data_IF_886168124299
#
_entry.id   IF_886168124299
#
_cell.length_a   1.000
_cell.length_b   1.000
_cell.length_c   1.000
_cell.angle_alpha   90.00
_cell.angle_beta   90.00
_cell.angle_gamma   90.00
#
_symmetry.space_group_name_H-M   'P 1'
#
loop_
_entity.id
_entity.type
_entity.pdbx_description
1 polymer ?
#
# COMPACT_ATOMS: atom_id res chain seq x y z
N UNK A 1 2.34 35.43 1.88
CA UNK A 1 1.96 35.09 3.07
C UNK A 1 1.04 34.02 2.91
N UNK A 2 -0.62 34.05 2.88
CA UNK A 2 -1.56 33.20 3.03
C UNK A 2 -1.21 32.00 2.18
N UNK A 3 -0.69 32.30 1.06
CA UNK A 3 -0.85 30.86 -0.11
C UNK A 3 0.40 30.04 0.47
N UNK A 4 1.58 30.21 0.98
CA UNK A 4 2.37 29.35 1.57
C UNK A 4 1.37 28.05 2.58
N UNK A 5 1.16 29.21 3.59
CA UNK A 5 0.40 28.70 4.56
C UNK A 5 -0.88 27.40 4.35
N UNK A 6 -1.66 28.20 3.33
CA UNK A 6 -2.45 27.27 2.37
C UNK A 6 -2.17 26.01 1.88
N UNK A 7 -0.85 25.77 1.14
CA UNK A 7 0.01 25.06 0.63
C UNK A 7 0.26 23.78 1.64
N UNK A 8 0.74 24.54 2.77
CA UNK A 8 1.50 23.54 3.84
C UNK A 8 0.14 22.81 4.36
N UNK A 9 -1.01 23.51 4.51
CA UNK A 9 -2.11 23.07 5.12
C UNK A 9 -2.77 21.52 4.60
N UNK A 10 -2.70 22.13 3.00
CA UNK A 10 -3.47 21.31 1.77
C UNK A 10 -2.11 19.37 2.11
N UNK A 11 -0.35 19.97 2.01
CA UNK A 11 -0.19 18.89 2.34
C UNK A 11 -0.16 18.22 2.73
N UNK A 12 -0.40 18.52 4.33
CA UNK A 12 -0.42 17.44 5.49
C UNK A 12 -1.94 16.99 5.38
N UNK A 13 -3.08 17.83 4.67
CA UNK A 13 -4.31 17.21 4.83
C UNK A 13 -4.96 16.07 4.09
N UNK A 14 -3.68 15.94 2.68
CA UNK A 14 -3.40 14.69 2.30
C UNK A 14 -2.60 13.64 2.44
N UNK A 15 -1.89 13.83 3.16
CA UNK A 15 -1.36 12.79 3.94
C UNK A 15 -1.85 12.21 4.93
N UNK A 16 -2.58 12.80 5.54
CA UNK A 16 -3.27 12.65 6.92
C UNK A 16 -4.69 11.55 6.11
N UNK A 17 -5.37 12.22 5.03
CA UNK A 17 -6.24 11.72 4.78
C UNK A 17 -5.90 10.20 3.86
N UNK A 18 -4.37 10.10 3.19
CA UNK A 18 -3.94 8.83 2.68
C UNK A 18 -3.55 7.67 3.98
N UNK A 19 -3.53 8.26 5.08
CA UNK A 19 -3.14 7.44 6.49
C UNK A 19 -4.39 6.76 6.83
N UNK A 20 -5.26 7.59 6.97
CA UNK A 20 -6.65 7.28 7.60
C UNK A 20 -7.39 6.33 6.44
N UNK A 21 -7.16 6.38 5.30
CA UNK A 21 -7.90 5.73 4.30
C UNK A 21 -7.19 4.31 4.13
N UNK A 22 -5.67 4.20 4.66
CA UNK A 22 -4.97 3.15 4.41
C UNK A 22 -5.50 1.98 6.03
N UNK A 23 -5.83 2.87 7.02
CA UNK A 23 -6.33 2.24 8.09
C UNK A 23 -7.60 1.64 7.76
N UNK A 24 -8.33 2.39 7.44
CA UNK A 24 -9.95 2.55 7.41
C UNK A 24 -10.35 0.88 6.40
N UNK A 25 -9.26 0.94 5.13
CA UNK A 25 -9.27 -0.72 4.53
C UNK A 25 -8.60 -1.43 4.98
N UNK A 26 -8.03 -1.66 6.13
CA UNK A 26 -7.51 -2.54 6.97
C UNK A 26 -7.01 -3.35 5.89
N UNK A 27 -6.59 -3.27 4.62
CA UNK A 27 -5.14 -4.13 3.65
C UNK A 27 -4.18 -3.83 3.98
N UNK A 28 -3.30 -4.34 4.07
CA UNK A 28 -2.19 -4.16 3.82
C UNK A 28 -2.22 -3.29 2.01
N UNK A 29 -1.30 -2.51 2.07
CA UNK A 29 -1.06 -1.72 0.91
C UNK A 29 -0.68 -2.65 -0.31
N UNK A 30 -1.07 -2.74 -1.29
CA UNK A 30 -1.35 -3.88 -2.56
C UNK A 30 0.07 -3.48 -3.28
N UNK A 31 0.81 -3.75 -2.30
CA UNK A 31 2.08 -3.74 -3.14
C UNK A 31 2.91 -4.67 -3.76
N UNK A 32 3.27 -4.26 -4.73
CA UNK A 32 4.40 -5.81 -5.40
C UNK A 32 3.81 -7.05 -5.76
N UNK A 33 2.56 -7.77 -5.15
CA UNK A 33 2.46 -9.20 -5.61
C UNK A 33 2.16 -9.19 -7.17
N UNK A 34 2.09 -8.17 -7.96
CA UNK A 34 3.13 -7.80 -8.65
C UNK A 34 3.62 -9.29 -10.12
N UNK A 35 2.48 -9.93 -9.76
CA UNK A 35 2.58 -10.85 -10.87
C UNK A 35 2.49 -12.59 -10.31
N UNK A 36 2.82 -12.71 -8.81
CA UNK A 36 2.12 -13.81 -8.06
C UNK A 36 1.04 -14.61 -8.53
N UNK A 37 -0.29 -13.84 -8.71
CA UNK A 37 -0.97 -14.20 -9.09
C UNK A 37 -1.29 -14.81 -10.27
N UNK A 38 -0.72 -14.85 -11.36
CA UNK A 38 -0.34 -15.70 -12.09
C UNK A 38 0.63 -17.23 -11.92
N UNK A 39 0.75 -17.38 -10.88
CA UNK A 39 1.72 -17.96 -10.46
C UNK A 39 0.51 -19.73 -9.57
N UNK A 40 1.44 -20.58 -10.06
CA UNK A 40 0.52 -22.04 -9.31
C UNK A 40 0.58 -21.71 -7.99
N UNK A 41 -0.45 -22.04 -7.75
CA UNK A 41 -0.64 -22.25 -5.49
C UNK A 41 0.23 -22.70 -5.13
N UNK A 42 0.52 -21.42 -4.30
CA UNK A 42 2.39 -22.43 -3.03
C UNK A 42 3.54 -21.63 -3.82
N UNK A 43 3.51 -21.22 -4.92
CA UNK A 43 4.92 -20.48 -5.92
C UNK A 43 5.57 -19.67 -5.22
N UNK A 44 6.63 -20.15 -4.64
CA UNK A 44 7.32 -19.54 -4.03
C UNK A 44 7.90 -18.36 -4.88
N UNK A 45 7.66 -16.91 -4.42
CA UNK A 45 8.99 -15.64 -5.30
C UNK A 45 10.56 -16.03 -5.15
N UNK A 46 10.97 -16.18 -6.36
CA UNK A 46 12.29 -16.38 -6.88
C UNK A 46 13.17 -15.72 -6.08
N UNK A 47 12.46 -14.58 -6.12
CA UNK A 47 13.51 -13.11 -5.17
C UNK A 47 13.58 -12.71 -3.91
N UNK A 48 12.10 -13.42 -3.73
CA UNK A 48 12.11 -13.19 -2.14
C UNK A 48 11.67 -14.12 -1.41
N UNK A 49 11.66 -15.53 -2.12
CA UNK A 49 11.27 -16.57 -1.12
C UNK A 49 9.43 -16.78 -0.56
N UNK A 50 8.72 -15.90 -0.84
CA UNK A 50 7.59 -15.76 -0.20
C UNK A 50 6.16 -16.54 -1.39
N UNK A 51 5.51 -17.39 -0.50
CA UNK A 51 4.26 -17.36 -0.88
C UNK A 51 3.37 -16.94 -1.38
N UNK A 52 1.98 -17.43 -2.33
CA UNK A 52 1.02 -16.77 -2.66
C UNK A 52 0.08 -16.80 -1.06
N UNK A 53 0.22 -17.83 -0.19
CA UNK A 53 -0.22 -18.00 1.37
C UNK A 53 -0.22 -17.21 1.78
N UNK A 54 0.78 -16.09 1.88
CA UNK A 54 1.30 -15.07 2.80
C UNK A 54 0.92 -13.88 2.53
N UNK A 55 -0.06 -13.87 1.18
CA UNK A 55 -0.42 -12.88 0.63
C UNK A 55 -2.26 -12.79 1.18
N UNK A 56 -2.73 -13.67 1.45
CA UNK A 56 -3.89 -13.78 1.96
C UNK A 56 -3.98 -13.56 3.12
N UNK A 57 -3.73 -12.30 3.75
CA UNK A 57 -4.55 -11.63 4.52
C UNK A 57 -4.02 -10.26 4.47
#
# INVERSE_FOLDING_TARGET
MIEILLGIIVLFASFALLAIGVIANNKPITGSCGGLANLEDGASCEICGRTTDKCSN
#
